data_IF_588656728127
#
_entry.id   IF_588656728127
#
_cell.length_a   1.000
_cell.length_b   1.000
_cell.length_c   1.000
_cell.angle_alpha   90.00
_cell.angle_beta   90.00
_cell.angle_gamma   90.00
#
_symmetry.space_group_name_H-M   'P 1'
#
loop_
_entity.id
_entity.type
_entity.pdbx_description
1 polymer ?
#
# COMPACT_ATOMS: atom_id res chain seq x y z
N UNK A 1 -69.89 0.27 57.73
CA UNK A 1 -68.80 -0.87 57.00
C UNK A 1 -69.18 -0.21 55.72
N UNK A 2 -67.47 -0.11 55.40
CA UNK A 2 -66.82 -0.18 54.52
C UNK A 2 -65.48 -1.00 54.00
N UNK A 3 -64.99 -1.98 54.28
CA UNK A 3 -63.85 -2.61 54.01
C UNK A 3 -63.12 -1.88 53.37
N UNK A 4 -62.09 -1.92 53.12
CA UNK A 4 -60.70 -1.16 51.89
C UNK A 4 -59.78 -2.37 52.02
N UNK A 5 -59.79 -3.09 50.59
CA UNK A 5 -58.95 -4.14 49.85
C UNK A 5 -58.08 -3.79 49.44
N UNK A 6 -56.80 -4.14 50.58
CA UNK A 6 -55.44 -3.57 50.17
C UNK A 6 -55.07 -4.66 48.79
N UNK A 7 -54.31 -3.64 47.41
CA UNK A 7 -54.14 -4.90 46.79
C UNK A 7 -52.19 -4.60 46.60
N UNK A 8 -51.51 -5.87 47.10
CA UNK A 8 -49.99 -5.77 47.05
C UNK A 8 -49.97 -6.20 45.63
N UNK A 9 -49.11 -5.10 45.00
CA UNK A 9 -48.62 -5.66 43.85
C UNK A 9 -46.59 -5.79 43.68
N UNK A 10 -46.72 -7.58 43.27
CA UNK A 10 -45.58 -8.33 43.36
C UNK A 10 -44.89 -7.46 42.08
N UNK A 11 -43.78 -6.36 42.33
CA UNK A 11 -42.97 -6.10 40.42
C UNK A 11 -41.84 -7.23 41.18
N UNK A 12 -42.05 -7.97 40.14
CA UNK A 12 -40.80 -8.98 39.42
C UNK A 12 -39.61 -8.52 38.57
N UNK A 13 -38.61 -8.51 39.30
CA UNK A 13 -37.51 -7.52 38.75
C UNK A 13 -37.04 -8.70 37.56
N UNK A 14 -37.18 -8.11 36.70
CA UNK A 14 -36.43 -8.43 35.36
C UNK A 14 -34.99 -8.30 35.24
N UNK A 15 -33.73 -9.45 35.40
CA UNK A 15 -32.51 -9.03 35.39
C UNK A 15 -32.31 -9.94 33.32
N UNK A 16 -32.51 -8.18 32.56
CA UNK A 16 -31.67 -7.98 31.31
C UNK A 16 -30.62 -8.26 31.22
N UNK A 17 -30.38 -9.50 30.78
CA UNK A 17 -28.22 -9.45 30.44
C UNK A 17 -27.68 -8.42 29.79
N UNK A 18 -26.72 -7.94 30.79
CA UNK A 18 -25.76 -7.61 30.22
C UNK A 18 -24.97 -8.00 29.47
N UNK A 19 -24.62 -8.49 28.85
CA UNK A 19 -23.48 -9.11 28.07
C UNK A 19 -22.70 -8.31 27.65
N UNK A 20 -21.68 -7.43 28.22
CA UNK A 20 -21.11 -6.26 27.59
C UNK A 20 -20.19 -6.65 26.54
N UNK A 21 -20.73 -5.94 25.60
CA UNK A 21 -19.75 -5.97 24.44
C UNK A 21 -18.04 -5.52 24.61
N UNK A 22 -17.50 -5.77 25.07
CA UNK A 22 -15.95 -5.96 24.71
C UNK A 22 -15.63 -4.80 23.67
N UNK A 23 -15.69 -3.62 24.19
CA UNK A 23 -15.23 -2.78 23.18
C UNK A 23 -13.57 -3.06 22.75
N UNK A 24 -13.16 -3.57 22.36
CA UNK A 24 -11.41 -3.76 22.45
C UNK A 24 -10.94 -2.48 20.87
N UNK A 25 -11.39 -1.73 20.17
CA UNK A 25 -11.08 -0.84 19.81
C UNK A 25 -9.95 -0.12 20.64
N UNK A 26 -9.74 0.31 21.73
CA UNK A 26 -8.36 0.93 21.97
C UNK A 26 -7.38 0.18 22.29
N UNK A 27 -7.34 -1.00 21.88
CA UNK A 27 -6.00 -2.33 21.85
C UNK A 27 -5.79 -2.42 20.49
N UNK A 28 -6.51 -1.77 19.41
CA UNK A 28 -6.29 -2.50 18.00
C UNK A 28 -5.12 -1.16 17.64
N UNK A 29 -4.63 -0.14 17.96
CA UNK A 29 -3.46 0.49 17.67
C UNK A 29 -2.51 1.03 18.62
N UNK A 30 -1.99 1.28 18.62
CA UNK A 30 -0.99 2.10 19.66
C UNK A 30 -0.27 3.43 19.21
N UNK A 31 0.89 3.99 19.66
CA UNK A 31 1.61 5.49 19.74
C UNK A 31 3.26 4.88 19.24
N UNK A 32 3.90 5.52 17.99
CA UNK A 32 5.16 5.13 18.43
C UNK A 32 5.89 6.75 18.13
N UNK A 33 6.91 7.04 19.24
CA UNK A 33 7.79 8.08 19.46
C UNK A 33 9.40 7.42 18.73
N UNK A 34 9.94 8.15 18.62
CA UNK A 34 11.15 8.24 17.72
C UNK A 34 12.20 10.12 17.91
N UNK A 35 12.87 9.59 17.34
CA UNK A 35 13.43 10.57 16.82
C UNK A 35 13.97 10.57 15.60
N UNK A 36 14.68 11.27 14.77
CA UNK A 36 16.22 11.05 13.48
C UNK A 36 17.32 11.96 14.07
N UNK A 37 18.34 11.08 13.48
CA UNK A 37 19.55 11.48 14.02
C UNK A 37 19.94 12.59 13.31
N UNK A 38 19.20 12.53 11.70
CA UNK A 38 19.49 13.65 10.68
C UNK A 38 18.84 13.58 9.65
N UNK A 39 18.04 14.69 9.24
CA UNK A 39 17.04 15.19 8.87
C UNK A 39 16.66 16.55 8.56
N UNK A 40 15.65 16.65 7.56
CA UNK A 40 15.41 18.15 6.88
C UNK A 40 13.76 17.99 7.47
N UNK A 41 13.44 19.15 8.40
CA UNK A 41 11.86 18.85 8.36
C UNK A 41 10.92 19.67 8.01
N UNK A 42 11.88 20.08 6.65
CA UNK A 42 10.69 20.44 5.36
C UNK A 42 10.27 19.68 4.59
N UNK A 43 10.95 18.48 4.84
CA UNK A 43 10.69 17.14 4.13
C UNK A 43 10.57 15.42 5.20
N UNK A 44 10.64 15.73 5.86
CA UNK A 44 11.21 14.40 6.44
C UNK A 44 9.22 14.18 6.96
N UNK A 45 9.34 12.83 6.55
CA UNK A 45 7.77 11.86 7.17
C UNK A 45 8.30 10.74 7.60
N UNK A 46 7.62 10.50 8.24
CA UNK A 46 7.48 8.77 8.77
C UNK A 46 6.15 8.41 8.64
N UNK A 47 6.15 7.38 8.19
CA UNK A 47 4.73 6.65 7.56
C UNK A 47 5.24 5.11 8.41
N UNK A 48 3.42 4.55 8.26
CA UNK A 48 3.40 3.01 8.59
C UNK A 48 3.69 2.22 7.34
N UNK A 49 4.55 1.38 6.77
CA UNK A 49 4.15 0.20 5.65
C UNK A 49 3.35 -0.24 5.94
N UNK A 50 2.80 -0.47 4.24
CA UNK A 50 1.47 -0.87 4.29
C UNK A 50 -0.05 -0.11 4.57
N UNK A 51 0.34 0.98 5.45
CA UNK A 51 -0.61 2.17 5.93
C UNK A 51 -0.07 3.57 6.10
N UNK A 52 0.37 3.92 4.66
CA UNK A 52 1.35 5.49 4.61
C UNK A 52 -0.23 6.33 4.74
N UNK A 53 -1.52 6.35 4.90
CA UNK A 53 -2.11 7.02 5.51
C UNK A 53 -1.78 7.28 7.50
N UNK A 54 -0.97 6.22 8.03
CA UNK A 54 -0.55 6.52 9.44
C UNK A 54 0.74 7.15 9.15
N UNK A 55 0.85 8.69 9.36
CA UNK A 55 2.43 9.24 9.06
C UNK A 55 1.70 10.49 10.19
N UNK A 56 3.40 11.10 10.54
CA UNK A 56 3.58 11.98 10.94
C UNK A 56 5.02 12.67 10.41
N UNK A 57 5.05 14.07 10.00
CA UNK A 57 6.24 14.94 10.03
C UNK A 57 7.31 14.74 11.80
N UNK A 58 8.25 15.43 11.34
CA UNK A 58 9.09 15.50 12.39
C UNK A 58 9.23 17.01 13.43
N UNK A 59 9.40 16.93 14.17
CA UNK A 59 9.78 18.47 14.76
C UNK A 59 11.03 19.27 14.97
N UNK A 60 11.65 20.09 15.38
CA UNK A 60 12.69 21.02 14.79
C UNK A 60 14.32 20.36 15.68
N UNK A 61 13.69 19.21 16.53
CA UNK A 61 14.83 18.81 17.18
C UNK A 61 14.78 17.45 16.69
N UNK A 62 13.86 16.78 15.49
CA UNK A 62 13.71 15.33 14.40
C UNK A 62 12.92 14.83 15.47
N UNK A 63 12.13 14.95 16.57
CA UNK A 63 11.57 13.47 17.11
C UNK A 63 9.83 13.53 16.36
N UNK A 64 9.75 12.25 16.04
CA UNK A 64 7.86 12.33 15.63
C UNK A 64 7.36 11.30 16.52
N UNK A 65 5.66 11.60 16.56
CA UNK A 65 4.77 11.22 17.55
C UNK A 65 3.92 10.19 16.12
N UNK A 66 3.57 9.08 16.09
CA UNK A 66 2.81 8.48 15.37
C UNK A 66 1.63 7.69 16.02
N UNK A 67 0.75 8.37 15.60
CA UNK A 67 -0.84 7.82 16.70
C UNK A 67 -1.04 7.00 15.80
N UNK A 68 -2.93 5.88 15.82
CA UNK A 68 -3.00 4.91 15.19
C UNK A 68 -2.37 4.01 14.82
N UNK A 69 -1.22 3.62 14.98
CA UNK A 69 -0.49 2.86 14.49
C UNK A 69 -1.11 1.03 14.73
N UNK A 70 -1.20 0.37 13.83
CA UNK A 70 -2.22 -1.11 14.21
C UNK A 70 -0.97 -1.92 14.58
N UNK A 71 -1.55 -2.19 15.83
CA UNK A 71 -0.92 -3.17 16.84
C UNK A 71 -0.39 -4.36 16.12
N UNK A 72 0.73 -5.27 16.54
CA UNK A 72 1.38 -6.40 15.91
C UNK A 72 3.30 -5.65 15.02
N UNK A 73 3.16 -7.27 14.36
CA UNK A 73 4.92 -6.17 13.97
C UNK A 73 3.92 -5.42 13.02
N UNK A 74 5.20 -4.60 12.85
CA UNK A 74 4.73 -3.10 11.88
C UNK A 74 6.35 -3.00 11.72
N UNK A 75 6.18 -1.73 10.49
CA UNK A 75 7.56 -1.65 9.89
C UNK A 75 7.44 0.33 9.56
N UNK A 76 8.43 1.07 9.88
CA UNK A 76 8.33 2.37 9.55
C UNK A 76 9.05 2.51 7.99
N UNK A 77 8.21 3.39 7.45
CA UNK A 77 9.11 4.01 6.09
C UNK A 77 9.37 5.30 6.75
N UNK A 78 10.66 5.77 6.67
CA UNK A 78 11.09 7.15 7.09
C UNK A 78 11.79 7.65 5.66
N UNK A 79 11.49 8.69 5.34
CA UNK A 79 11.93 10.08 4.48
C UNK A 79 12.54 11.07 5.27
N UNK A 80 14.15 11.27 5.57
CA UNK A 80 14.62 11.71 6.60
C UNK A 80 15.40 13.46 5.57
N UNK A 81 15.62 13.09 4.13
CA UNK A 81 16.39 14.18 3.64
C UNK A 81 15.89 13.54 2.25
N UNK A 82 15.63 14.47 1.12
CA UNK A 82 15.45 14.12 -0.27
C UNK A 82 16.45 12.68 -0.90
N UNK A 83 17.40 12.40 0.12
CA UNK A 83 18.50 11.48 -0.12
C UNK A 83 18.70 10.18 1.19
N UNK A 84 18.33 10.97 1.97
CA UNK A 84 18.31 9.93 3.14
C UNK A 84 16.87 9.12 3.57
N UNK A 85 16.96 7.82 3.77
CA UNK A 85 15.83 7.25 3.81
C UNK A 85 16.10 6.30 5.25
N UNK A 86 14.84 5.40 6.01
CA UNK A 86 15.33 3.75 6.64
C UNK A 86 14.10 3.58 6.94
N UNK A 87 13.85 2.06 6.75
CA UNK A 87 13.00 1.17 7.10
C UNK A 87 13.38 0.45 8.85
N UNK A 88 12.53 0.75 8.96
CA UNK A 88 12.22 0.04 11.04
C UNK A 88 11.13 -0.85 11.42
N UNK A 89 11.92 -1.67 11.32
CA UNK A 89 11.02 -3.28 11.58
C UNK A 89 10.68 -2.83 13.44
N UNK A 90 9.67 -3.46 14.04
CA UNK A 90 8.86 -2.85 15.18
C UNK A 90 7.83 -3.79 15.93
N UNK A 91 7.22 -3.69 16.99
CA UNK A 91 5.91 -4.01 17.26
C UNK A 91 5.65 -3.42 18.21
N UNK A 92 3.76 -2.95 17.98
CA UNK A 92 3.36 -2.11 18.35
C UNK A 92 2.14 -2.64 19.34
N UNK A 93 2.55 -2.45 20.46
CA UNK A 93 1.30 -3.03 21.62
C UNK A 93 0.06 -2.22 21.58
N UNK A 94 -0.86 -2.68 21.66
CA UNK A 94 -2.16 -1.99 21.76
C UNK A 94 -2.60 -1.42 22.66
N UNK A 95 -3.15 -0.31 22.35
CA UNK A 95 -3.48 0.83 23.33
C UNK A 95 -2.17 1.73 24.43
N UNK A 96 -1.01 0.86 24.02
CA UNK A 96 0.18 1.46 24.33
C UNK A 96 0.97 2.82 23.08
N UNK A 97 2.07 3.34 23.94
CA UNK A 97 2.99 4.01 23.25
C UNK A 97 4.20 3.60 23.44
N UNK A 98 4.98 3.37 22.32
CA UNK A 98 6.21 2.35 22.33
C UNK A 98 7.21 3.60 21.93
N UNK A 99 8.29 3.83 22.49
CA UNK A 99 9.28 4.86 22.01
C UNK A 99 10.46 3.63 21.67
N UNK A 100 10.95 4.02 20.23
CA UNK A 100 12.18 3.37 19.52
C UNK A 100 13.47 4.49 19.61
N UNK A 101 14.57 3.52 19.40
CA UNK A 101 15.70 3.96 19.70
C UNK A 101 16.02 5.22 18.24
N UNK A 102 16.90 5.92 18.31
CA UNK A 102 17.58 7.00 17.57
C UNK A 102 17.77 5.98 15.97
N UNK A 103 16.62 6.97 15.30
CA UNK A 103 16.49 6.45 13.74
C UNK A 103 17.88 6.85 12.90
N UNK A 104 18.86 6.37 12.75
CA UNK A 104 19.85 6.97 11.69
C UNK A 104 19.59 6.36 10.03
N UNK A 105 19.21 7.51 9.76
CA UNK A 105 18.69 7.01 8.26
C UNK A 105 19.96 7.23 7.13
N UNK A 106 19.77 6.05 6.04
CA UNK A 106 20.77 5.73 5.36
C UNK A 106 20.55 6.09 3.84
N UNK A 107 21.74 6.57 3.22
CA UNK A 107 21.96 6.67 1.81
C UNK A 107 21.02 5.80 0.54
N UNK A 108 19.56 6.38 1.05
CA UNK A 108 18.33 6.30 0.16
C UNK A 108 19.05 5.81 -1.42
N UNK A 109 18.19 4.76 -2.08
CA UNK A 109 18.17 4.51 -3.68
C UNK A 109 16.64 5.07 -4.10
N UNK A 110 16.90 5.59 -5.36
CA UNK A 110 15.61 5.97 -6.38
C UNK A 110 15.29 5.29 -7.45
N UNK A 111 14.05 5.31 -7.74
CA UNK A 111 13.50 4.93 -8.91
C UNK A 111 13.38 6.16 -10.00
N UNK A 112 13.97 5.65 -11.62
CA UNK A 112 13.20 6.77 -12.49
C UNK A 112 12.46 5.79 -13.23
N UNK A 113 11.00 6.39 -13.40
CA UNK A 113 10.16 5.51 -14.32
C UNK A 113 10.07 6.26 -15.46
N UNK A 114 10.01 5.61 -16.55
CA UNK A 114 10.00 6.00 -17.75
C UNK A 114 9.04 5.24 -18.64
N UNK A 115 7.50 6.11 -19.11
CA UNK A 115 6.82 5.39 -19.53
C UNK A 115 6.87 5.06 -21.46
N UNK A 116 6.71 3.72 -21.78
CA UNK A 116 6.48 3.54 -23.04
C UNK A 116 5.15 3.63 -23.54
N UNK A 117 4.86 4.43 -24.29
CA UNK A 117 3.34 4.22 -25.32
C UNK A 117 3.11 3.87 -26.34
N UNK A 118 2.29 3.01 -26.93
CA UNK A 118 1.74 2.07 -27.58
C UNK A 118 0.84 3.28 -28.38
N UNK A 119 0.76 3.13 -29.80
CA UNK A 119 -0.39 3.61 -30.17
C UNK A 119 0.37 5.49 -30.37
N UNK A 120 -1.22 6.16 -30.91
CA UNK A 120 -1.43 7.59 -31.27
C UNK A 120 -1.37 8.33 -29.78
N UNK A 121 -2.10 7.45 -28.86
CA UNK A 121 -2.81 8.68 -27.42
C UNK A 121 -1.92 8.79 -26.97
N UNK A 122 -1.89 10.06 -26.57
CA UNK A 122 -0.98 10.87 -25.88
C UNK A 122 -0.99 10.82 -24.67
N UNK A 123 -0.14 10.17 -23.48
CA UNK A 123 0.04 10.17 -22.15
C UNK A 123 -0.06 11.47 -21.53
N UNK A 124 -1.14 11.92 -20.44
CA UNK A 124 -1.56 13.25 -19.48
C UNK A 124 -1.42 12.26 -18.16
N UNK A 125 -1.26 12.94 -17.22
CA UNK A 125 -1.30 13.01 -15.84
C UNK A 125 -1.64 11.69 -15.62
N UNK A 126 -0.39 11.13 -15.85
CA UNK A 126 -0.45 9.63 -14.95
C UNK A 126 0.36 9.99 -14.01
N UNK A 127 -0.40 8.43 -12.62
CA UNK A 127 -0.30 8.81 -11.57
C UNK A 127 1.18 7.67 -11.31
N UNK A 128 2.14 7.41 -10.47
CA UNK A 128 2.74 6.46 -10.19
C UNK A 128 3.09 6.16 -8.60
N UNK A 129 2.42 4.87 -7.69
CA UNK A 129 2.46 4.99 -6.30
C UNK A 129 3.60 4.19 -6.04
N UNK A 130 4.35 4.16 -5.06
CA UNK A 130 5.21 3.09 -4.58
C UNK A 130 4.49 2.52 -3.37
N UNK A 131 4.08 1.17 -3.93
CA UNK A 131 3.12 -0.40 -3.20
C UNK A 131 3.62 0.45 -1.81
N UNK A 132 2.57 0.81 -0.65
CA UNK A 132 2.83 0.33 0.76
C UNK A 132 3.93 1.57 1.54
N UNK A 133 4.00 2.37 0.67
CA UNK A 133 4.92 3.60 0.83
C UNK A 133 4.23 5.37 0.86
N UNK A 134 4.37 5.92 2.06
CA UNK A 134 4.10 7.36 0.99
C UNK A 134 4.58 8.34 -0.20
N UNK A 135 5.30 7.17 -1.17
CA UNK A 135 5.96 7.78 -2.36
C UNK A 135 5.21 7.92 -3.29
N UNK A 136 4.57 8.63 -3.73
CA UNK A 136 3.85 8.86 -5.06
C UNK A 136 4.74 10.35 -5.75
N UNK A 137 4.19 9.90 -7.43
CA UNK A 137 3.83 11.22 -8.16
C UNK A 137 2.80 11.29 -9.13
N UNK A 138 2.80 12.48 -9.43
CA UNK A 138 1.12 12.86 -10.20
C UNK A 138 1.35 13.52 -11.63
N UNK A 139 0.82 14.20 -12.40
CA UNK A 139 1.05 14.97 -13.51
C UNK A 139 1.81 14.25 -14.65
N UNK A 140 2.53 13.34 -14.52
CA UNK A 140 3.65 12.56 -15.47
C UNK A 140 3.18 12.25 -16.70
N UNK A 141 4.23 12.60 -17.19
CA UNK A 141 4.20 12.24 -18.85
C UNK A 141 5.13 11.57 -19.63
N UNK A 142 5.47 11.38 -20.82
CA UNK A 142 6.28 10.03 -21.18
C UNK A 142 7.59 10.63 -22.24
N UNK A 143 7.91 11.80 -21.79
CA UNK A 143 8.56 12.58 -22.56
C UNK A 143 10.35 12.49 -21.49
N UNK A 144 9.88 12.43 -20.05
CA UNK A 144 11.52 12.23 -19.48
C UNK A 144 10.94 11.07 -18.72
N UNK A 145 12.01 10.29 -18.01
CA UNK A 145 12.18 9.70 -16.55
C UNK A 145 11.41 10.64 -15.42
N UNK A 146 10.78 9.77 -14.98
CA UNK A 146 10.39 10.80 -13.80
C UNK A 146 11.02 9.56 -12.38
N UNK A 147 11.21 10.82 -11.51
CA UNK A 147 11.98 10.35 -10.32
C UNK A 147 10.68 10.08 -9.12
N UNK A 148 10.90 8.58 -8.27
CA UNK A 148 9.95 7.89 -7.71
C UNK A 148 11.01 7.86 -6.17
N UNK A 149 10.84 8.25 -5.14
CA UNK A 149 11.78 8.80 -4.14
C UNK A 149 12.25 9.80 -2.99
N UNK A 150 12.91 9.89 -2.26
CA UNK A 150 14.50 8.37 -2.14
C UNK A 150 13.70 7.18 -1.30
N UNK A 151 13.85 6.33 -1.67
CA UNK A 151 13.54 4.21 -1.28
C UNK A 151 14.60 3.93 -0.40
N UNK A 152 14.39 3.59 0.67
CA UNK A 152 15.84 2.36 1.75
C UNK A 152 15.88 1.54 0.62
N UNK A 153 16.90 0.85 0.91
CA UNK A 153 16.99 -0.35 0.03
C UNK A 153 15.87 -1.47 0.26
N UNK A 154 15.45 -2.49 -0.96
CA UNK A 154 14.99 -3.07 -1.02
C UNK A 154 13.90 -3.20 -2.35
N UNK A 155 13.23 -4.48 -2.42
CA UNK A 155 12.17 -4.46 -3.65
C UNK A 155 10.79 -4.12 -3.63
N UNK A 156 10.15 -3.08 -4.51
CA UNK A 156 8.93 -2.44 -4.40
C UNK A 156 8.23 -2.64 -5.87
N UNK A 157 6.97 -3.10 -5.57
CA UNK A 157 5.71 -2.69 -6.25
C UNK A 157 5.23 -1.03 -6.65
N UNK A 158 5.61 -1.04 -8.15
CA UNK A 158 4.96 0.52 -8.39
C UNK A 158 4.00 0.28 -9.03
N UNK A 159 2.77 0.83 -8.32
CA UNK A 159 1.31 0.82 -9.15
C UNK A 159 1.19 2.17 -9.98
N UNK A 160 0.82 2.14 -10.97
CA UNK A 160 1.10 3.49 -12.27
C UNK A 160 -0.32 2.95 -12.94
N UNK A 161 -0.73 4.44 -12.77
CA UNK A 161 -2.67 4.76 -13.75
C UNK A 161 -2.50 6.06 -14.34
N UNK A 162 -3.25 5.79 -15.47
CA UNK A 162 -3.15 7.36 -16.22
C UNK A 162 -4.61 6.86 -17.25
N UNK A 163 -5.18 8.36 -17.38
CA UNK A 163 -6.43 8.60 -18.02
C UNK A 163 -6.44 7.89 -19.33
N UNK A 164 -7.26 6.82 -19.35
CA UNK A 164 -7.34 6.17 -20.82
C UNK A 164 -6.20 5.16 -21.36
N UNK A 165 -5.58 4.69 -20.41
CA UNK A 165 -4.88 3.22 -20.03
C UNK A 165 -5.10 2.46 -18.72
N UNK A 166 -4.77 1.27 -19.13
CA UNK A 166 -5.11 0.12 -17.97
C UNK A 166 -3.77 0.31 -16.81
N UNK A 167 -4.71 0.05 -15.55
CA UNK A 167 -3.46 0.65 -14.89
C UNK A 167 -2.64 -0.89 -14.87
N UNK A 168 -1.29 -0.48 -14.43
CA UNK A 168 -0.27 -1.62 -14.60
C UNK A 168 0.59 -1.54 -13.57
N UNK A 169 1.30 -2.82 -12.82
CA UNK A 169 2.17 -2.65 -11.90
C UNK A 169 3.55 -3.30 -12.49
N UNK A 170 4.44 -2.78 -11.74
CA UNK A 170 5.71 -3.43 -11.83
C UNK A 170 6.44 -3.62 -10.30
N UNK A 171 7.27 -4.48 -10.27
CA UNK A 171 8.12 -4.90 -9.26
C UNK A 171 10.21 -4.93 -9.68
N UNK A 172 10.61 -4.17 -8.62
CA UNK A 172 12.16 -4.29 -9.20
C UNK A 172 12.36 -3.56 -7.95
N UNK A 173 13.94 -3.97 -7.72
CA UNK A 173 14.85 -3.43 -6.57
C UNK A 173 15.82 -2.44 -6.61
N UNK A 174 15.69 -1.53 -5.46
CA UNK A 174 16.52 -0.52 -5.13
C UNK A 174 17.55 -0.61 -4.37
N UNK A 175 19.03 -0.23 -4.85
CA UNK A 175 20.06 -0.18 -3.92
C UNK A 175 20.06 0.80 -3.51
N UNK A 176 20.89 0.93 -2.00
CA UNK A 176 21.37 2.29 -1.41
C UNK A 176 22.33 3.15 -2.75
N UNK A 177 22.07 4.24 -2.54
CA UNK A 177 22.93 5.18 -3.12
C UNK A 177 22.68 4.93 -5.04
N UNK A 178 22.00 3.86 -5.35
CA UNK A 178 21.99 4.12 -6.83
C UNK A 178 20.35 4.26 -7.49
N UNK A 179 20.38 4.72 -8.42
CA UNK A 179 19.15 5.12 -9.52
C UNK A 179 18.99 3.99 -10.48
N UNK A 180 17.64 3.59 -10.47
CA UNK A 180 17.40 2.34 -10.93
C UNK A 180 16.33 2.88 -11.97
N UNK A 181 16.20 2.53 -13.12
CA UNK A 181 15.13 3.11 -14.42
C UNK A 181 14.31 1.69 -14.23
N UNK A 182 12.82 2.39 -14.46
CA UNK A 182 11.63 1.33 -14.34
C UNK A 182 10.99 1.94 -15.60
N UNK A 183 11.33 0.98 -16.83
CA UNK A 183 10.59 1.13 -18.05
C UNK A 183 9.17 0.22 -17.87
N UNK A 184 7.97 1.60 -17.68
CA UNK A 184 6.66 1.26 -17.31
C UNK A 184 5.97 1.05 -19.00
N UNK A 185 5.39 -0.30 -19.68
CA UNK A 185 4.71 0.16 -20.43
C UNK A 185 3.61 0.35 -20.43
N UNK A 186 2.49 0.85 -20.95
CA UNK A 186 1.36 1.34 -20.77
C UNK A 186 0.29 1.04 -21.75
N UNK A 187 -0.82 0.45 -21.77
CA UNK A 187 -1.91 -0.13 -23.00
C UNK A 187 -2.31 0.57 -22.61
N UNK A 188 -3.54 1.54 -23.91
CA UNK A 188 -4.35 1.71 -24.10
C UNK A 188 -6.03 1.05 -23.73
N UNK A 189 -6.90 1.69 -23.11
CA UNK A 189 -7.89 1.02 -22.49
C UNK A 189 -8.50 0.36 -23.77
N UNK A 190 -9.63 -0.64 -23.88
CA UNK A 190 -10.58 -1.05 -24.79
C UNK A 190 -9.20 -1.20 -26.13
N UNK A 191 -8.03 -1.55 -26.01
CA UNK A 191 -7.33 -2.83 -26.88
C UNK A 191 -7.72 -4.20 -27.12
N UNK A 192 -7.80 -4.65 -28.43
CA UNK A 192 -8.64 -5.90 -28.36
C UNK A 192 -7.99 -6.61 -27.64
N UNK A 193 -8.45 -8.06 -27.16
CA UNK A 193 -7.90 -9.10 -26.48
C UNK A 193 -7.07 -9.64 -26.70
N UNK A 194 -7.11 -9.94 -28.32
CA UNK A 194 -5.45 -10.51 -29.55
C UNK A 194 -3.95 -9.29 -28.66
N UNK A 195 -4.54 -8.24 -28.47
CA UNK A 195 -3.09 -7.34 -27.97
C UNK A 195 -2.78 -7.25 -26.46
N UNK A 196 -4.16 -7.60 -25.86
CA UNK A 196 -3.36 -7.75 -24.03
C UNK A 196 -3.09 -9.58 -23.73
N UNK A 197 -3.68 -10.38 -24.72
CA UNK A 197 -3.33 -11.57 -24.11
C UNK A 197 -1.46 -12.04 -24.86
N UNK A 198 -0.98 -11.49 -25.27
CA UNK A 198 -0.03 -11.14 -25.97
C UNK A 198 1.35 -10.32 -24.84
N UNK A 199 0.38 -9.55 -24.44
CA UNK A 199 1.09 -7.89 -23.39
C UNK A 199 1.14 -8.98 -22.02
N UNK A 200 0.08 -9.55 -21.76
CA UNK A 200 0.25 -10.71 -20.04
C UNK A 200 1.26 -11.25 -19.79
N UNK A 201 1.39 -11.67 -20.68
CA UNK A 201 2.70 -13.07 -21.04
C UNK A 201 1.40 -14.13 -20.22
N UNK A 202 0.20 -14.58 -20.59
CA UNK A 202 -0.22 -16.37 -21.01
C UNK A 202 0.33 -16.73 -21.36
N UNK A 203 1.11 -17.78 -20.38
CA UNK A 203 1.83 -19.25 -20.91
C UNK A 203 1.22 -19.57 -21.75
N UNK A 204 1.48 -20.04 -23.12
CA UNK A 204 1.21 -20.95 -24.14
C UNK A 204 0.93 -22.30 -23.89
N UNK A 205 -0.03 -22.84 -23.02
CA UNK A 205 -0.85 -24.16 -23.19
C UNK A 205 -2.51 -24.20 -22.90
N UNK A 206 -3.09 -23.00 -23.49
CA UNK A 206 -4.53 -23.61 -23.53
C UNK A 206 -4.82 -23.47 -25.45
N UNK A 207 -5.12 -24.87 -25.88
CA UNK A 207 -5.43 -24.84 -26.97
C UNK A 207 -7.30 -24.52 -26.65
N UNK A 208 -7.67 -23.16 -26.82
CA UNK A 208 -8.95 -23.38 -26.73
C UNK A 208 -9.65 -23.77 -28.17
N UNK A 209 -10.10 -24.93 -28.37
CA UNK A 209 -11.00 -25.35 -29.41
C UNK A 209 -12.08 -24.32 -29.76
N UNK A 210 -11.66 -23.49 -30.89
CA UNK A 210 -13.09 -22.57 -31.44
C UNK A 210 -13.44 -23.47 -32.56
N UNK A 211 -13.96 -24.41 -32.65
CA UNK A 211 -14.97 -25.14 -33.35
C UNK A 211 -15.29 -26.63 -32.39
N UNK A 212 -16.73 -26.42 -32.21
CA UNK A 212 -17.60 -27.34 -31.59
C UNK A 212 -17.92 -28.60 -32.28
N UNK A 213 -16.76 -29.52 -33.03
CA UNK A 213 -16.99 -30.76 -33.53
C UNK A 213 -15.48 -31.73 -33.36
N UNK A 214 -16.05 -32.55 -32.68
CA UNK A 214 -14.78 -34.05 -32.37
C UNK A 214 -15.05 -34.57 -34.21
N UNK A 215 -13.97 -34.06 -34.91
CA UNK A 215 -14.08 -35.19 -36.10
C UNK A 215 -12.74 -36.20 -35.55
N UNK A 216 -12.96 -37.50 -35.06
CA UNK A 216 -12.02 -38.18 -34.85
C UNK A 216 -12.34 -39.06 -36.58
N UNK A 217 -10.76 -39.17 -36.86
CA UNK A 217 -9.86 -39.92 -37.81
C UNK A 217 -8.54 -40.18 -37.23
N UNK A 218 -7.82 -40.49 -37.01
CA UNK A 218 -7.36 -42.00 -37.60
C UNK A 218 -6.94 -43.04 -36.83
N UNK A 219 -6.99 -43.96 -36.76
CA UNK A 219 -6.54 -45.37 -38.41
C UNK A 219 -6.41 -46.76 -37.66
N UNK A 220 -6.67 -46.68 -38.88
CA UNK A 220 -6.59 -48.63 -39.05
C UNK A 220 -5.16 -49.26 -38.28
N UNK A 221 -5.49 -50.46 -37.18
CA UNK A 221 -4.73 -51.68 -37.46
C UNK A 221 -5.48 -52.83 -37.09
N UNK A 222 -4.93 -54.03 -38.16
CA UNK A 222 -5.61 -55.16 -38.37
C UNK A 222 -7.18 -56.05 -38.66
#
# INVERSE_FOLDING_TARGET
>A
MRLQSLFLTLSSLGLLGACGSLDNEPFRAGTVRGRLTEFDPAVALVSVVGAPGVRSGVDTQGRFTLEDVPAGPAELFVVATGELAARVPLTVQGGQSVDIADVSPRTAGTFFVKFHVRGIRKLTDAKAIVDGTPIEASGLDDKAPHRLGPLPEGCYGVSVSAPGFASTSVQDCVDAGKQTMLNVELIPEGSSGEERCAFAGCADDSHAAMDGRDVENSDESH
#
